data_IF_535818753273
#
_entry.id   IF_535818753273
#
_cell.length_a   1.000
_cell.length_b   1.000
_cell.length_c   1.000
_cell.angle_alpha   90.00
_cell.angle_beta   90.00
_cell.angle_gamma   90.00
#
_symmetry.space_group_name_H-M   'P 1'
#
loop_
_entity.id
_entity.type
_entity.pdbx_description
1 polymer ?
#
# COMPACT_ATOMS: atom_id res chain seq x y z
N UNK A 1 2.96 2.18 -14.34
CA UNK A 1 2.99 1.12 -13.18
C UNK A 1 2.37 2.00 -11.67
N UNK A 2 1.44 1.70 -11.53
CA UNK A 2 0.61 2.61 -10.16
C UNK A 2 0.93 1.54 -8.75
N UNK A 3 1.26 2.58 -7.71
CA UNK A 3 1.72 1.69 -6.80
C UNK A 3 0.99 2.41 -5.52
N UNK A 4 -0.17 1.43 -4.88
CA UNK A 4 -1.20 2.12 -3.67
C UNK A 4 -0.91 1.23 -2.67
N UNK A 5 -0.76 1.95 -1.23
CA UNK A 5 -0.91 3.29 -0.91
C UNK A 5 0.29 2.91 -0.29
N UNK A 6 1.55 4.71 -0.03
CA UNK A 6 2.68 5.18 0.18
C UNK A 6 2.65 5.43 1.72
N UNK A 7 2.13 5.29 2.75
CA UNK A 7 2.18 6.30 3.71
C UNK A 7 3.19 6.99 4.16
N UNK A 8 3.38 8.51 3.85
CA UNK A 8 4.38 9.25 3.51
C UNK A 8 4.29 10.90 3.90
N UNK A 9 3.41 11.32 5.30
CA UNK A 9 2.94 12.89 5.32
C UNK A 9 4.37 13.83 5.00
N UNK A 10 5.43 13.65 4.75
CA UNK A 10 6.15 14.65 4.34
C UNK A 10 6.54 15.18 2.88
N UNK A 11 6.13 13.71 2.09
CA UNK A 11 6.09 13.74 1.14
C UNK A 11 4.58 14.74 0.35
N UNK A 12 3.67 14.14 1.11
CA UNK A 12 2.28 14.71 0.81
C UNK A 12 2.45 16.04 1.00
N UNK A 13 2.93 17.03 2.41
CA UNK A 13 3.17 18.09 2.78
C UNK A 13 4.11 18.88 1.43
N UNK A 14 5.10 18.15 0.46
CA UNK A 14 5.94 18.61 0.01
C UNK A 14 5.38 18.81 -1.88
N UNK A 15 4.23 17.60 -1.73
CA UNK A 15 3.46 18.02 -3.09
C UNK A 15 2.47 18.96 -3.11
N UNK A 16 2.16 18.53 -1.59
CA UNK A 16 0.79 20.08 -1.37
C UNK A 16 1.43 21.43 -1.44
N UNK A 17 2.87 21.63 -1.03
CA UNK A 17 3.62 22.93 -1.23
C UNK A 17 4.19 23.65 -2.73
N UNK A 18 4.15 22.24 -3.65
CA UNK A 18 4.70 22.48 -4.81
C UNK A 18 3.57 22.76 -6.08
N UNK A 19 1.88 21.80 -5.54
CA UNK A 19 1.27 22.16 -6.28
C UNK A 19 0.65 21.30 -7.31
N UNK A 20 -0.21 21.07 -8.26
CA UNK A 20 -0.46 20.12 -9.29
C UNK A 20 0.58 20.89 -10.28
N UNK A 21 1.22 19.92 -11.21
CA UNK A 21 1.85 20.05 -12.07
C UNK A 21 3.12 20.57 -11.96
N UNK A 22 3.78 20.75 -10.38
CA UNK A 22 4.98 21.15 -9.73
C UNK A 22 5.81 19.92 -9.55
N UNK A 23 7.19 20.14 -9.67
CA UNK A 23 7.89 19.35 -9.33
C UNK A 23 8.56 19.36 -8.33
N UNK A 24 9.07 18.03 -7.58
CA UNK A 24 9.42 18.07 -6.00
C UNK A 24 10.81 16.71 -6.32
N UNK A 25 11.71 16.81 -5.73
CA UNK A 25 12.85 15.67 -5.28
C UNK A 25 13.03 15.41 -4.00
N UNK A 26 12.66 14.73 -4.09
CA UNK A 26 12.55 13.58 -2.41
C UNK A 26 12.58 12.21 -2.27
N UNK A 27 12.51 11.81 -0.99
CA UNK A 27 12.57 10.02 -1.08
C UNK A 27 10.94 9.83 -0.37
N UNK A 28 11.58 9.06 -0.87
CA UNK A 28 9.35 8.53 -0.85
C UNK A 28 9.58 7.13 -0.27
N UNK A 29 9.01 6.61 1.17
CA UNK A 29 8.51 5.66 1.74
C UNK A 29 9.76 4.86 2.45
N UNK A 30 9.58 4.08 2.90
CA UNK A 30 11.21 3.22 3.85
C UNK A 30 11.28 4.24 5.41
N UNK A 31 10.45 4.99 5.74
CA UNK A 31 10.31 5.89 6.58
C UNK A 31 9.91 5.34 7.62
N UNK A 32 9.21 4.14 7.90
CA UNK A 32 8.24 3.63 9.16
C UNK A 32 9.03 2.73 10.18
N UNK A 33 9.48 1.78 9.17
CA UNK A 33 10.70 0.80 9.98
C UNK A 33 11.77 0.76 8.98
N UNK A 34 13.19 0.04 9.32
CA UNK A 34 14.27 0.24 8.92
C UNK A 34 14.38 -1.56 7.77
N UNK A 35 13.34 -2.89 8.33
CA UNK A 35 12.85 -3.54 8.19
C UNK A 35 12.42 -3.73 6.56
N UNK A 36 11.72 -2.20 6.55
CA UNK A 36 11.14 -2.26 5.29
C UNK A 36 11.51 -1.47 4.06
N UNK A 37 13.17 -1.68 4.12
CA UNK A 37 13.95 -0.95 3.13
C UNK A 37 14.48 0.21 3.25
N UNK A 38 15.62 1.18 2.75
CA UNK A 38 15.48 2.47 2.12
C UNK A 38 14.50 3.37 1.76
N UNK A 39 14.02 4.69 1.82
CA UNK A 39 13.28 5.49 1.29
C UNK A 39 14.13 5.29 -0.33
N UNK A 40 13.07 5.39 -1.03
CA UNK A 40 13.46 5.67 -2.67
C UNK A 40 14.04 6.92 -3.02
N UNK A 41 14.73 7.47 -3.75
CA UNK A 41 14.96 9.10 -4.36
C UNK A 41 14.15 8.85 -5.31
N UNK A 42 13.37 9.97 -5.40
CA UNK A 42 12.56 10.17 -7.06
C UNK A 42 12.81 12.17 -6.95
N UNK A 43 12.74 11.95 -7.98
CA UNK A 43 12.27 13.51 -9.25
C UNK A 43 11.02 13.24 -9.48
N UNK A 44 10.07 13.95 -8.78
CA UNK A 44 8.33 13.35 -9.45
C UNK A 44 7.35 14.75 -9.51
N UNK A 45 6.71 14.69 -10.48
CA UNK A 45 5.64 15.76 -11.05
C UNK A 45 4.95 15.13 -9.89
N UNK A 46 4.39 16.26 -9.42
CA UNK A 46 2.67 16.64 -9.06
C UNK A 46 1.52 16.44 -9.86
N UNK A 47 0.77 15.11 -10.27
CA UNK A 47 -0.21 14.99 -11.20
C UNK A 47 -1.68 15.00 -10.33
N UNK A 48 -1.80 15.00 -9.56
CA UNK A 48 -3.05 15.43 -8.58
C UNK A 48 -3.26 15.81 -7.15
N UNK A 49 -3.43 16.27 -6.11
CA UNK A 49 -3.63 16.27 -4.83
C UNK A 49 -5.22 16.41 -4.50
N UNK A 50 -5.48 16.02 -3.10
CA UNK A 50 -6.56 15.54 -2.30
C UNK A 50 -6.07 15.54 -0.87
N UNK A 51 -7.38 16.35 -0.59
CA UNK A 51 -7.85 16.26 1.31
C UNK A 51 -8.18 15.13 1.66
N UNK A 52 -8.35 14.13 0.67
CA UNK A 52 -8.49 12.53 1.63
C UNK A 52 -9.58 11.96 1.44
N UNK A 53 -10.70 12.73 1.56
CA UNK A 53 -12.44 12.09 1.80
C UNK A 53 -12.51 11.30 0.05
N UNK A 54 -13.14 10.15 0.64
CA UNK A 54 -13.87 9.36 -0.81
C UNK A 54 -14.96 8.60 0.06
N UNK A 55 -15.92 7.81 -1.02
CA UNK A 55 -16.69 6.68 -0.74
C UNK A 55 -16.15 5.82 -1.18
N UNK A 56 -16.68 4.61 -1.00
CA UNK A 56 -16.30 3.19 -1.48
C UNK A 56 -17.13 2.46 -2.50
N UNK A 57 -16.48 2.46 -3.06
CA UNK A 57 -17.03 1.59 -4.51
C UNK A 57 -16.86 -0.13 -4.18
N UNK A 58 -16.16 -0.43 -3.72
CA UNK A 58 -16.02 -1.99 -4.13
C UNK A 58 -17.18 -3.07 -3.28
N UNK A 59 -16.88 -4.22 -2.63
CA UNK A 59 -17.57 -4.83 -1.96
C UNK A 59 -17.58 -4.72 -0.19
N UNK A 60 -16.26 -4.54 -0.07
CA UNK A 60 -15.63 -4.47 1.20
C UNK A 60 -15.87 -2.87 1.04
N UNK A 61 -16.46 -2.20 2.65
CA UNK A 61 -17.20 -1.30 3.36
C UNK A 61 -18.48 -0.54 2.39
N UNK A 62 -18.65 -1.24 1.74
CA UNK A 62 -19.89 -0.56 0.13
C UNK A 62 -20.84 0.35 1.27
N UNK A 63 -20.61 1.29 0.39
CA UNK A 63 -21.76 2.36 0.57
C UNK A 63 -21.45 3.54 1.97
N UNK A 64 -20.08 3.21 2.61
CA UNK A 64 -19.08 4.05 3.49
C UNK A 64 -18.54 4.60 2.99
N UNK A 65 -18.33 5.72 3.83
CA UNK A 65 -17.09 6.72 3.30
C UNK A 65 -15.44 6.37 3.90
N UNK A 66 -14.79 7.13 3.36
CA UNK A 66 -13.44 6.89 3.79
C UNK A 66 -12.72 8.11 3.86
N UNK A 67 -11.45 7.89 4.88
CA UNK A 67 -10.79 9.54 4.67
C UNK A 67 -8.93 8.80 4.78
N UNK A 68 -8.59 9.71 3.13
CA UNK A 68 -6.90 9.48 3.60
C UNK A 68 -5.71 10.35 3.94
N UNK A 69 -6.94 11.33 4.52
CA UNK A 69 -6.20 12.73 4.55
C UNK A 69 -5.34 13.33 3.51
N UNK A 70 -4.84 14.53 3.76
CA UNK A 70 -4.01 14.75 2.98
C UNK A 70 -3.23 13.70 1.85
N UNK A 71 -2.76 14.05 0.70
CA UNK A 71 -2.98 12.93 -0.31
C UNK A 71 -2.21 13.44 -1.68
N UNK A 72 -1.49 12.85 -2.93
CA UNK A 72 -1.35 13.09 -3.75
C UNK A 72 -0.77 11.68 -4.47
N UNK A 73 -1.29 12.27 -5.81
CA UNK A 73 -0.67 11.70 -6.86
C UNK A 73 0.87 11.60 -7.39
N UNK A 74 2.23 11.67 -7.35
CA UNK A 74 3.23 11.61 -7.85
C UNK A 74 3.51 10.55 -9.15
N UNK A 75 4.49 11.27 -9.91
CA UNK A 75 4.45 10.75 -10.75
C UNK A 75 6.50 10.64 -11.46
N UNK A 76 7.18 10.17 -11.79
CA UNK A 76 8.25 9.64 -12.38
C UNK A 76 8.63 8.97 -13.27
N UNK A 77 9.01 8.71 -14.77
CA UNK A 77 9.39 7.78 -15.77
C UNK A 77 8.31 6.86 -16.41
N UNK A 78 6.99 7.32 -15.83
CA UNK A 78 5.87 6.51 -15.95
C UNK A 78 5.32 5.07 -14.76
N UNK A 79 6.30 5.52 -13.54
CA UNK A 79 6.11 5.34 -12.43
C UNK A 79 4.79 6.33 -11.51
N UNK A 80 3.65 6.01 -11.63
CA UNK A 80 2.85 6.46 -10.58
C UNK A 80 2.73 5.89 -9.34
N UNK A 81 2.72 7.07 -8.43
CA UNK A 81 2.90 6.63 -6.55
C UNK A 81 1.74 7.45 -6.07
N UNK A 82 0.80 6.79 -5.13
CA UNK A 82 -0.05 7.18 -4.60
C UNK A 82 0.52 7.10 -3.07
N UNK A 83 0.92 9.02 -2.52
CA UNK A 83 1.24 9.03 -1.17
C UNK A 83 0.19 9.57 -0.35
N UNK A 84 -0.35 8.90 0.50
CA UNK A 84 -1.07 9.47 1.46
C UNK A 84 -0.76 9.61 3.00
N UNK A 85 -1.53 10.29 3.81
CA UNK A 85 -1.41 10.29 5.17
C UNK A 85 -2.51 9.61 6.12
N UNK A 86 -2.89 9.09 6.29
CA UNK A 86 -3.67 8.01 6.63
C UNK A 86 -3.16 6.52 6.13
N UNK A 87 -3.64 5.60 7.82
CA UNK A 87 -3.00 4.03 7.54
C UNK A 87 -4.18 3.71 7.09
N UNK A 88 -3.96 3.27 5.31
CA UNK A 88 -4.95 1.97 5.28
C UNK A 88 -4.34 1.39 4.02
N UNK A 89 -4.96 0.09 3.85
CA UNK A 89 -4.84 -0.84 2.78
C UNK A 89 -5.64 -0.52 1.37
N UNK A 90 -5.08 -0.86 0.37
CA UNK A 90 -6.18 -0.05 -0.60
C UNK A 90 -6.92 -1.24 -0.88
N UNK A 91 -8.59 -1.25 -0.42
CA UNK A 91 -9.45 -2.14 -0.39
C UNK A 91 -10.11 -2.03 -1.82
N UNK A 92 -9.78 -0.84 -2.61
CA UNK A 92 -10.28 -0.77 -4.18
C UNK A 92 -9.73 0.18 -4.68
N UNK A 93 -9.78 0.32 -5.74
CA UNK A 93 -9.75 2.03 -6.65
C UNK A 93 -10.57 3.09 -6.23
N UNK A 94 -11.45 3.26 -5.32
CA UNK A 94 -12.32 4.23 -4.88
C UNK A 94 -11.42 5.57 -4.93
N UNK A 95 -10.45 5.54 -3.81
CA UNK A 95 -9.80 6.79 -3.13
C UNK A 95 -9.05 6.80 -4.50
N UNK A 96 -7.91 5.79 -5.41
CA UNK A 96 -7.20 6.71 -6.37
C UNK A 96 -8.16 7.24 -7.52
N UNK A 97 -9.49 6.58 -7.64
CA UNK A 97 -10.49 7.36 -8.90
C UNK A 97 -10.54 9.30 -8.34
N UNK A 98 -10.42 9.43 -7.31
CA UNK A 98 -10.77 10.74 -6.94
C UNK A 98 -9.25 11.63 -7.16
N UNK A 99 -8.07 10.99 -7.71
CA UNK A 99 -7.41 11.53 -7.82
C UNK A 99 -7.16 11.78 -9.59
N UNK A 100 -8.16 11.61 -10.11
CA UNK A 100 -8.43 10.96 -11.38
C UNK A 100 -7.69 9.86 -12.38
N UNK A 101 -7.40 8.87 -11.13
CA UNK A 101 -6.21 7.97 -11.85
C UNK A 101 -7.44 6.90 -12.45
N UNK A 102 -7.39 6.32 -13.88
CA UNK A 102 -7.98 5.24 -13.60
C UNK A 102 -7.15 3.86 -13.81
N UNK A 103 -7.39 3.05 -12.56
CA UNK A 103 -6.61 1.63 -12.40
C UNK A 103 -6.87 0.81 -13.54
N UNK A 104 -8.02 0.59 -13.86
CA UNK A 104 -8.07 -0.65 -15.02
C UNK A 104 -7.50 -0.29 -16.73
N UNK A 105 -6.91 0.96 -16.40
CA UNK A 105 -5.97 1.73 -17.77
C UNK A 105 -4.09 0.90 -17.38
N UNK A 106 -3.93 0.71 -16.40
CA UNK A 106 -2.75 0.46 -15.58
C UNK A 106 -2.09 -0.72 -15.71
N UNK A 107 -0.79 -0.27 -16.65
CA UNK A 107 -0.21 -2.23 -16.99
C UNK A 107 -0.20 -2.78 -16.00
N UNK A 108 0.22 -2.42 -14.96
CA UNK A 108 0.99 -2.55 -13.71
C UNK A 108 0.45 -2.01 -11.86
N UNK A 109 -0.49 -3.03 -11.22
CA UNK A 109 -0.86 -2.17 -9.83
C UNK A 109 -0.08 -3.02 -9.01
N UNK A 110 0.56 -2.18 -7.78
CA UNK A 110 1.04 -3.17 -6.84
C UNK A 110 0.30 -2.19 -5.59
N UNK A 111 -0.18 -3.30 -4.54
CA UNK A 111 -1.18 -3.31 -3.64
C UNK A 111 -0.27 -3.59 -2.17
N UNK A 112 -0.89 -3.04 -1.19
CA UNK A 112 -0.32 -3.63 0.07
C UNK A 112 -1.65 -4.16 0.79
N UNK A 113 -1.65 -5.64 0.21
CA UNK A 113 -2.98 -6.29 0.91
C UNK A 113 -2.56 -7.82 0.30
N UNK A 114 -3.30 -8.91 1.37
CA UNK A 114 -3.42 -10.51 1.25
C UNK A 114 -4.47 -10.75 0.77
N UNK A 115 -5.71 -9.98 1.28
CA UNK A 115 -6.31 -10.52 0.41
C UNK A 115 -7.80 -9.82 0.09
N UNK A 116 -7.87 -8.84 0.78
CA UNK A 116 -9.07 -8.42 0.60
C UNK A 116 -9.23 -7.39 -0.99
N UNK A 117 -8.20 -6.82 -1.26
CA UNK A 117 -8.27 -6.45 -2.40
C UNK A 117 -8.31 -7.06 -3.46
N UNK A 118 -8.35 -8.01 -3.39
CA UNK A 118 -9.10 -9.37 -4.89
C UNK A 118 -10.44 -9.08 -4.82
N UNK A 119 -11.50 -8.66 -4.12
CA UNK A 119 -12.99 -8.52 -4.48
C UNK A 119 -12.87 -7.08 -4.96
N UNK A 120 -12.25 -6.17 -5.15
CA UNK A 120 -12.35 -5.17 -5.97
C UNK A 120 -11.58 -4.82 -7.25
N UNK A 121 -10.07 -5.31 -7.01
CA UNK A 121 -9.41 -5.42 -8.40
C UNK A 121 -8.75 -6.57 -9.14
N UNK A 122 -9.16 -7.59 -8.58
CA UNK A 122 -9.65 -9.10 -9.66
C UNK A 122 -10.44 -8.87 -10.53
N UNK A 123 -11.75 -8.12 -10.71
CA UNK A 123 -12.17 -8.16 -11.43
C UNK A 123 -11.68 -7.78 -12.97
N UNK A 124 -11.00 -7.03 -13.04
CA UNK A 124 -10.26 -6.14 -14.03
C UNK A 124 -8.33 -6.89 -14.25
N UNK A 125 -8.08 -7.58 -13.45
CA UNK A 125 -6.60 -7.54 -13.20
C UNK A 125 -6.16 -8.94 -14.22
N UNK A 126 -5.69 -9.17 -15.19
CA UNK A 126 -5.36 -9.75 -15.63
C UNK A 126 -4.38 -10.73 -15.11
N UNK A 127 -3.05 -10.71 -14.20
CA UNK A 127 -2.82 -11.83 -13.60
C UNK A 127 -2.47 -11.11 -12.20
N UNK A 128 -2.44 -11.95 -11.30
CA UNK A 128 -1.94 -11.54 -9.67
C UNK A 128 -0.97 -12.17 -9.32
N UNK A 129 0.33 -11.35 -8.72
CA UNK A 129 1.53 -12.06 -8.20
C UNK A 129 1.15 -11.95 -6.63
N UNK A 130 1.25 -12.72 -5.94
CA UNK A 130 1.65 -12.37 -4.78
C UNK A 130 3.00 -11.81 -4.76
N UNK A 131 3.63 -11.25 -3.96
CA UNK A 131 4.91 -10.62 -3.68
C UNK A 131 5.48 -11.28 -2.59
N UNK A 132 6.19 -11.74 -2.03
CA UNK A 132 7.16 -11.29 -0.52
C UNK A 132 8.01 -10.86 -0.78
N UNK A 133 7.65 -9.63 0.46
CA UNK A 133 8.58 -8.24 0.54
C UNK A 133 8.91 -8.42 2.14
N UNK A 134 10.51 -7.96 1.94
CA UNK A 134 10.58 -7.94 3.22
C UNK A 134 9.67 -6.62 4.40
N UNK A 135 8.84 -7.59 5.07
CA UNK A 135 8.17 -6.87 5.84
C UNK A 135 7.86 -6.98 7.62
N UNK A 136 7.06 -6.21 8.52
CA UNK A 136 6.97 -6.82 9.46
C UNK A 136 6.24 -7.83 9.83
N UNK A 137 5.45 -8.29 8.39
CA UNK A 137 4.24 -9.06 9.12
C UNK A 137 4.62 -9.86 7.61
N UNK A 138 6.13 -10.75 8.00
CA UNK A 138 6.15 -11.87 7.19
C UNK A 138 5.50 -13.08 7.55
N UNK A 139 4.91 -14.23 6.46
CA UNK A 139 4.49 -15.50 6.97
C UNK A 139 5.37 -16.49 8.02
N UNK A 140 7.13 -16.20 7.58
CA UNK A 140 8.11 -16.85 8.31
C UNK A 140 7.71 -16.35 9.62
N UNK A 141 6.75 -17.57 10.19
CA UNK A 141 6.55 -16.77 11.95
C UNK A 141 8.15 -17.28 12.51
N UNK A 142 8.73 -17.98 12.12
CA UNK A 142 10.26 -18.48 12.55
C UNK A 142 11.34 -17.12 13.06
N UNK A 143 11.01 -16.30 11.98
CA UNK A 143 11.69 -14.86 12.03
C UNK A 143 10.91 -13.98 12.70
N UNK A 144 9.86 -14.20 13.54
CA UNK A 144 9.33 -12.95 14.38
C UNK A 144 10.10 -13.11 15.64
N UNK A 145 10.33 -11.69 16.50
CA UNK A 145 11.10 -11.66 17.73
C UNK A 145 9.98 -11.76 18.72
N UNK A 146 9.98 -13.50 18.96
CA UNK A 146 8.81 -13.79 20.58
C UNK A 146 9.48 -13.40 21.35
N UNK A 147 8.80 -12.70 22.58
CA UNK A 147 8.65 -12.45 23.57
C UNK A 147 7.91 -13.10 24.53
N UNK A 148 8.46 -13.90 25.46
CA UNK A 148 7.49 -14.33 26.66
C UNK A 148 6.89 -15.49 25.96
N UNK A 149 7.08 -16.44 25.46
CA UNK A 149 6.65 -17.62 24.84
C UNK A 149 7.09 -18.71 25.96
N UNK A 150 5.99 -19.47 26.78
CA UNK A 150 5.87 -20.79 27.63
C UNK A 150 6.14 -22.45 27.05
N UNK A 151 5.90 -21.68 25.66
CA UNK A 151 4.86 -23.64 25.03
C UNK A 151 5.61 -23.16 23.65
N UNK A 152 5.95 -24.60 22.66
CA UNK A 152 5.94 -24.62 21.47
C UNK A 152 4.54 -24.52 20.77
N UNK A 153 4.78 -23.79 19.33
CA UNK A 153 3.65 -23.60 18.82
C UNK A 153 3.80 -23.66 17.26
N UNK A 154 2.61 -24.22 16.74
CA UNK A 154 2.91 -24.60 14.89
C UNK A 154 2.88 -23.24 14.54
N UNK A 155 3.47 -23.13 13.64
CA UNK A 155 4.35 -24.09 12.78
C UNK A 155 5.89 -23.31 13.15
N UNK A 156 6.20 -22.76 14.32
CA UNK A 156 7.67 -22.67 14.77
C UNK A 156 8.27 -23.74 15.01
N UNK A 157 7.97 -24.42 16.12
CA UNK A 157 8.33 -25.41 17.22
C UNK A 157 7.86 -26.86 16.97
N UNK A 158 6.70 -26.41 16.61
CA UNK A 158 6.00 -27.88 15.80
C UNK A 158 5.62 -27.96 14.39
N UNK A 159 6.22 -28.79 13.74
CA UNK A 159 6.15 -28.91 12.54
C UNK A 159 5.04 -29.74 11.93
N UNK A 160 4.94 -29.38 10.86
CA UNK A 160 3.86 -30.34 10.34
C UNK A 160 3.27 -31.32 10.69
N UNK A 161 4.18 -32.53 10.46
CA UNK A 161 4.03 -33.86 10.85
C UNK A 161 3.81 -34.06 11.92
N UNK A 162 3.89 -33.44 12.76
CA UNK A 162 3.63 -33.86 13.98
C UNK A 162 3.05 -32.64 14.93
N UNK A 163 1.76 -31.67 14.10
CA UNK A 163 0.81 -31.35 14.48
C UNK A 163 -0.10 -31.70 14.29
N UNK A 164 -1.20 -31.99 15.71
CA UNK A 164 -2.26 -33.02 15.80
C UNK A 164 -3.24 -32.34 14.61
N UNK A 165 -4.19 -33.46 14.05
CA UNK A 165 -5.08 -33.31 13.04
C UNK A 165 -6.19 -32.46 13.51
N UNK A 166 -7.00 -31.36 12.78
CA UNK A 166 -7.81 -30.46 14.05
C UNK A 166 -8.90 -30.62 12.67
#
# INVERSE_FOLDING_TARGET
ALILYIVDPDVVALAHKAGVGGEIETEVGGKSDPIQGPPVKMKAEVKALSEGKFKYDGPMYAGLTGNMGPSAWIQQDGVSVVVVTAREQPFGPAFSKTLGIDCESMKYISVKSSAHFRASFEPFAGSIFNVEAKAIHTHDFAKLNHQRRNRDFYPVEIPYETAPEI
#
